data_IF_660697855312
#
_entry.id   IF_660697855312
#
_cell.length_a   1.000
_cell.length_b   1.000
_cell.length_c   1.000
_cell.angle_alpha   90.00
_cell.angle_beta   90.00
_cell.angle_gamma   90.00
#
_symmetry.space_group_name_H-M   'P 1'
#
loop_
_entity.id
_entity.type
_entity.pdbx_description
1 polymer ?
#
# COMPACT_ATOMS: atom_id res chain seq x y z
N UNK A 1 7.36 -8.91 87.65
CA UNK A 1 7.41 -8.24 86.91
C UNK A 1 6.81 -8.31 85.42
N UNK A 2 5.95 -7.13 85.55
CA UNK A 2 4.72 -7.05 85.32
C UNK A 2 4.62 -6.07 83.49
N UNK A 3 5.11 -6.67 82.84
CA UNK A 3 4.44 -6.34 81.24
C UNK A 3 4.65 -4.64 81.00
N UNK A 4 5.49 -3.91 80.01
CA UNK A 4 5.62 -2.62 79.75
C UNK A 4 4.68 -2.95 78.54
N UNK A 5 3.29 -2.26 78.54
CA UNK A 5 2.53 -1.66 77.21
C UNK A 5 3.48 -0.27 76.58
N UNK A 6 3.77 -0.34 75.50
CA UNK A 6 4.33 1.28 74.60
C UNK A 6 3.01 1.25 74.01
N UNK A 7 2.62 2.64 74.71
CA UNK A 7 1.25 3.04 73.85
C UNK A 7 1.98 4.34 72.94
N UNK A 8 2.17 4.62 71.34
CA UNK A 8 2.41 5.67 71.13
C UNK A 8 1.43 6.21 70.00
N UNK A 9 0.55 6.47 69.77
CA UNK A 9 0.19 7.81 69.72
C UNK A 9 -0.55 7.90 67.73
N UNK A 10 -1.92 8.14 67.39
CA UNK A 10 -1.98 8.91 66.01
C UNK A 10 -1.51 9.83 65.30
N UNK A 11 -0.73 9.30 64.20
CA UNK A 11 -0.24 10.69 63.08
C UNK A 11 -1.18 11.18 63.18
N UNK A 12 -0.74 13.11 62.89
CA UNK A 12 -2.00 13.88 62.38
C UNK A 12 -2.27 13.63 61.07
N UNK A 13 -3.14 13.69 60.44
CA UNK A 13 -3.64 13.46 59.12
C UNK A 13 -3.68 15.09 58.40
N UNK A 14 -2.92 15.56 57.58
CA UNK A 14 -2.58 16.81 57.21
C UNK A 14 -3.91 16.89 56.24
N UNK A 15 -4.85 17.95 56.18
CA UNK A 15 -5.77 18.42 54.95
C UNK A 15 -5.26 18.42 53.68
N UNK A 16 -6.12 17.98 52.60
CA UNK A 16 -5.80 17.76 51.61
C UNK A 16 -5.89 19.04 50.93
N UNK A 17 -4.98 19.67 49.78
CA UNK A 17 -5.06 21.03 49.25
C UNK A 17 -6.23 20.85 48.19
N UNK A 18 -6.87 21.30 48.34
CA UNK A 18 -8.15 21.86 46.91
C UNK A 18 -7.67 22.06 46.15
N UNK A 19 -7.56 21.82 44.73
CA UNK A 19 -7.33 22.22 43.50
C UNK A 19 -8.25 23.33 43.18
N UNK A 20 -7.77 24.59 43.00
CA UNK A 20 -8.48 25.89 42.24
C UNK A 20 -8.33 25.06 40.80
N UNK A 21 -9.91 26.14 40.35
CA UNK A 21 -10.06 25.59 38.94
C UNK A 21 -9.65 26.42 37.83
N UNK A 22 -8.27 25.90 36.89
CA UNK A 22 -7.79 26.38 36.03
C UNK A 22 -8.42 27.03 34.75
N UNK A 23 -10.19 26.83 34.56
CA UNK A 23 -10.95 27.02 33.73
C UNK A 23 -10.76 28.26 32.99
N UNK A 24 -10.71 29.46 34.35
CA UNK A 24 -10.89 31.02 33.87
C UNK A 24 -9.96 31.34 32.82
N UNK A 25 -8.82 30.98 32.89
CA UNK A 25 -8.28 31.15 32.22
C UNK A 25 -8.18 30.78 30.50
N UNK A 26 -8.41 29.63 30.02
CA UNK A 26 -8.54 28.95 29.07
C UNK A 26 -10.07 30.13 28.50
N UNK A 27 -11.06 30.74 28.96
CA UNK A 27 -11.85 31.33 28.31
C UNK A 27 -12.03 33.11 27.66
N UNK A 28 -9.96 33.50 28.42
CA UNK A 28 -9.42 34.89 27.86
C UNK A 28 -9.21 34.11 26.47
N UNK A 29 -8.91 33.54 26.11
CA UNK A 29 -7.68 33.13 24.89
C UNK A 29 -9.25 32.67 23.19
N UNK A 30 -9.64 32.38 23.80
CA UNK A 30 -10.79 31.72 22.69
C UNK A 30 -11.75 33.22 21.73
N UNK A 31 -12.04 34.34 22.55
CA UNK A 31 -12.30 35.84 21.84
C UNK A 31 -11.48 36.16 20.87
N UNK A 32 -10.58 36.53 21.45
CA UNK A 32 -9.51 36.95 20.32
C UNK A 32 -8.86 35.76 18.83
N UNK A 33 -9.10 34.91 19.52
CA UNK A 33 -8.71 33.56 18.21
C UNK A 33 -9.78 33.67 17.33
N UNK A 34 -11.06 33.58 17.61
CA UNK A 34 -12.33 33.90 16.81
C UNK A 34 -12.37 35.05 15.64
N UNK A 35 -12.31 35.99 16.77
CA UNK A 35 -12.24 37.51 16.10
C UNK A 35 -10.91 37.51 15.00
N UNK A 36 -9.85 36.45 15.03
CA UNK A 36 -8.66 36.95 13.83
C UNK A 36 -9.39 35.69 12.97
N UNK A 37 -9.71 34.56 13.27
CA UNK A 37 -10.36 33.83 12.18
C UNK A 37 -11.88 34.61 11.62
N UNK A 38 -12.46 35.03 12.02
CA UNK A 38 -13.46 36.14 11.05
C UNK A 38 -12.91 36.77 9.98
N UNK A 39 -11.47 38.13 10.56
CA UNK A 39 -11.02 38.44 9.87
C UNK A 39 -10.30 38.09 8.94
N UNK A 40 -9.37 37.00 9.06
CA UNK A 40 -8.57 36.42 7.72
C UNK A 40 -9.76 35.29 6.76
N UNK A 41 -10.77 35.29 7.34
CA UNK A 41 -12.29 34.49 6.74
C UNK A 41 -12.58 35.89 5.59
N UNK A 42 -12.94 36.70 6.25
CA UNK A 42 -13.33 38.02 5.58
C UNK A 42 -12.21 38.48 4.32
N UNK A 43 -11.11 38.78 4.54
CA UNK A 43 -9.77 39.02 3.96
C UNK A 43 -10.14 38.18 2.66
N UNK A 44 -10.64 36.57 2.73
CA UNK A 44 -10.54 35.68 1.02
C UNK A 44 -11.68 36.14 0.59
N UNK A 45 -12.79 36.46 1.24
CA UNK A 45 -14.10 36.93 0.21
C UNK A 45 -14.23 38.28 -0.28
N UNK A 46 -12.49 39.35 0.28
CA UNK A 46 -12.17 40.28 -0.97
C UNK A 46 -11.42 40.02 -1.69
N UNK A 47 -10.50 39.09 -1.54
CA UNK A 47 -9.62 38.87 -3.05
C UNK A 47 -10.62 38.82 -3.95
N UNK A 48 -9.81 39.44 -5.27
CA UNK A 48 -10.50 39.35 -6.15
C UNK A 48 -10.20 37.96 -7.09
N UNK A 49 -11.32 37.12 -7.64
CA UNK A 49 -11.18 35.60 -7.76
C UNK A 49 -10.42 36.12 -9.42
N UNK A 50 -8.90 34.71 -9.63
CA UNK A 50 -8.68 35.16 -10.70
C UNK A 50 -9.40 35.10 -11.96
N UNK A 51 -9.34 35.72 -12.72
CA UNK A 51 -9.95 35.84 -14.03
C UNK A 51 -9.68 35.13 -14.58
N UNK A 52 -10.68 34.41 -15.39
CA UNK A 52 -9.93 33.34 -16.51
C UNK A 52 -9.15 33.85 -17.18
N UNK A 53 -7.79 33.25 -17.54
CA UNK A 53 -6.77 34.06 -18.51
C UNK A 53 -7.99 33.80 -19.91
N UNK A 54 -7.79 34.12 -21.11
CA UNK A 54 -8.30 33.95 -22.75
C UNK A 54 -7.03 32.93 -22.25
N UNK A 55 -7.36 31.66 -23.17
CA UNK A 55 -6.32 30.54 -23.89
C UNK A 55 -6.31 31.40 -25.17
N UNK A 56 -5.01 31.66 -25.55
CA UNK A 56 -4.36 32.00 -27.41
C UNK A 56 -4.85 30.65 -27.84
N UNK A 57 -5.30 30.36 -28.74
CA UNK A 57 -5.12 29.78 -29.81
C UNK A 57 -3.73 30.42 -30.84
N UNK A 58 -3.34 29.58 -30.94
CA UNK A 58 -2.15 29.57 -32.12
C UNK A 58 -1.72 28.23 -32.18
N UNK A 59 -2.06 27.32 -33.07
CA UNK A 59 -1.26 26.61 -33.74
C UNK A 59 0.26 27.57 -34.55
N UNK A 60 1.08 26.07 -34.27
CA UNK A 60 2.30 26.06 -35.26
C UNK A 60 3.22 28.04 -34.56
N UNK A 61 4.57 27.47 -34.21
CA UNK A 61 6.14 27.24 -34.31
C UNK A 61 6.98 26.67 -34.06
N UNK A 62 7.38 25.30 -33.76
CA UNK A 62 8.75 24.92 -33.36
C UNK A 62 9.72 25.81 -33.63
N UNK A 63 10.07 26.63 -32.47
CA UNK A 63 11.33 27.44 -31.98
C UNK A 63 12.30 26.79 -31.22
N UNK A 64 12.84 26.55 -31.38
CA UNK A 64 14.02 25.66 -29.94
C UNK A 64 14.96 26.84 -29.42
N UNK A 65 15.56 27.41 -28.22
CA UNK A 65 16.32 28.38 -27.59
C UNK A 65 15.05 28.78 -27.03
N UNK A 66 15.12 28.50 -25.53
CA UNK A 66 15.48 29.22 -24.28
C UNK A 66 15.34 28.87 -23.38
N UNK A 67 16.66 28.49 -23.13
CA UNK A 67 17.08 28.16 -21.34
C UNK A 67 17.85 29.51 -20.72
N UNK A 68 16.82 29.99 -20.53
CA UNK A 68 16.87 31.09 -19.40
C UNK A 68 17.84 30.48 -18.10
N UNK A 69 18.79 29.87 -18.25
CA UNK A 69 19.31 29.40 -16.78
C UNK A 69 20.06 31.02 -15.94
N UNK A 70 19.01 31.09 -14.86
CA UNK A 70 19.60 32.32 -13.99
C UNK A 70 19.88 31.77 -12.46
N UNK A 71 21.00 32.00 -12.15
CA UNK A 71 21.71 31.97 -11.58
C UNK A 71 21.89 31.53 -10.08
N UNK A 72 22.59 30.43 -9.94
CA UNK A 72 23.78 30.84 -9.04
C UNK A 72 23.76 29.95 -7.14
N UNK A 73 24.54 28.97 -6.63
CA UNK A 73 24.91 29.22 -5.24
C UNK A 73 25.71 28.42 -5.64
N UNK A 74 27.33 28.90 -5.65
CA UNK A 74 28.15 28.08 -4.57
C UNK A 74 29.42 26.93 -5.60
N UNK A 75 30.15 27.87 -5.87
CA UNK A 75 31.80 27.76 -5.96
C UNK A 75 31.98 26.44 -5.07
N UNK A 76 32.99 25.60 -5.21
CA UNK A 76 33.87 25.23 -4.03
C UNK A 76 34.69 23.80 -5.21
N UNK A 77 35.78 24.43 -5.50
CA UNK A 77 37.05 23.23 -5.56
C UNK A 77 36.58 22.10 -6.72
N UNK A 78 37.03 21.45 -7.35
CA UNK A 78 37.43 20.49 -8.64
C UNK A 78 39.03 21.15 -8.77
N UNK A 79 39.88 19.99 -8.23
CA UNK A 79 41.03 19.46 -8.59
C UNK A 79 41.19 17.77 -9.57
N UNK A 80 41.15 18.42 -10.84
CA UNK A 80 41.32 17.14 -11.59
C UNK A 80 43.12 16.56 -11.86
N UNK A 81 43.17 16.22 -12.47
CA UNK A 81 43.88 14.43 -12.16
C UNK A 81 45.69 14.04 -12.22
N UNK A 82 45.87 13.17 -11.67
CA UNK A 82 47.61 12.51 -12.21
C UNK A 82 47.84 11.00 -11.56
N UNK A 83 47.36 10.65 -13.08
CA UNK A 83 48.23 8.95 -13.38
C UNK A 83 48.17 7.88 -12.79
N UNK A 84 48.06 6.88 -12.43
CA UNK A 84 48.69 5.60 -12.51
C UNK A 84 49.92 5.22 -12.71
N UNK A 85 50.55 4.46 -12.02
CA UNK A 85 50.71 3.42 -12.81
C UNK A 85 50.95 2.19 -11.17
N UNK A 86 50.77 1.15 -12.15
CA UNK A 86 50.74 -0.21 -11.42
C UNK A 86 52.50 -0.65 -11.00
N UNK A 87 53.37 -1.56 -10.33
CA UNK A 87 53.42 -2.51 -10.45
C UNK A 87 53.25 -4.13 -9.43
N UNK A 88 52.35 -4.94 -9.69
CA UNK A 88 52.93 -6.37 -9.47
C UNK A 88 53.47 -6.62 -8.05
N UNK A 89 53.09 -7.67 -7.54
CA UNK A 89 53.50 -8.68 -6.55
C UNK A 89 52.63 -10.23 -6.11
N UNK A 90 53.04 -10.96 -6.48
CA UNK A 90 51.84 -12.73 -6.13
C UNK A 90 52.19 -13.28 -4.36
N UNK A 91 51.14 -13.67 -4.29
CA UNK A 91 51.15 -15.58 -3.90
C UNK A 91 51.76 -15.12 -2.50
N UNK A 92 51.09 -16.34 -1.47
CA UNK A 92 50.18 -16.89 -1.28
C UNK A 92 49.73 -17.72 -0.20
N UNK A 93 48.79 -18.47 0.39
CA UNK A 93 47.95 -18.81 0.77
C UNK A 93 48.51 -19.46 2.70
N UNK A 94 47.63 -19.66 3.97
CA UNK A 94 47.58 -20.58 4.33
C UNK A 94 46.20 -21.16 4.86
N UNK A 95 45.89 -22.58 4.11
CA UNK A 95 44.85 -23.86 4.95
C UNK A 95 44.35 -23.09 6.60
N UNK A 96 43.24 -23.93 7.07
CA UNK A 96 42.33 -24.97 6.72
C UNK A 96 41.27 -24.86 7.87
N UNK A 97 40.13 -25.59 8.61
CA UNK A 97 39.85 -27.26 7.91
C UNK A 97 38.52 -27.50 7.72
N UNK A 98 38.37 -28.75 8.09
CA UNK A 98 37.28 -29.95 7.65
C UNK A 98 35.63 -29.59 8.43
N UNK A 99 34.47 -30.08 7.21
CA UNK A 99 33.54 -30.47 7.02
C UNK A 99 32.65 -31.23 8.44
N UNK A 100 31.26 -31.01 8.56
CA UNK A 100 30.73 -32.20 8.98
C UNK A 100 30.03 -32.69 7.58
N UNK A 101 29.39 -33.90 7.61
CA UNK A 101 28.41 -34.69 6.82
C UNK A 101 27.05 -34.10 6.43
N UNK A 102 26.56 -34.34 5.58
CA UNK A 102 25.29 -35.36 5.48
C UNK A 102 24.95 -36.36 4.66
N UNK A 103 24.19 -37.22 5.03
CA UNK A 103 23.69 -38.67 4.45
C UNK A 103 22.88 -38.72 3.08
N UNK A 104 22.56 -39.70 2.59
CA UNK A 104 22.36 -40.30 0.62
C UNK A 104 20.69 -39.32 0.42
N UNK A 105 20.86 -39.05 -0.62
CA UNK A 105 19.83 -39.07 -0.93
C UNK A 105 18.88 -39.97 -1.75
N UNK A 106 17.68 -40.84 -1.04
CA UNK A 106 16.96 -41.85 -1.93
C UNK A 106 16.05 -41.37 -2.91
N UNK A 107 16.06 -41.69 -4.33
CA UNK A 107 15.09 -41.15 -5.25
C UNK A 107 14.04 -41.90 -4.68
N UNK A 108 12.96 -41.58 -5.84
CA UNK A 108 11.63 -42.37 -5.59
C UNK A 108 11.37 -43.06 -6.72
N UNK A 109 11.10 -44.05 -6.77
CA UNK A 109 10.93 -45.04 -7.77
C UNK A 109 9.92 -44.94 -8.44
N UNK A 110 9.68 -44.77 -9.98
CA UNK A 110 8.69 -45.01 -10.68
C UNK A 110 9.48 -46.06 -12.26
N UNK A 111 8.48 -46.90 -12.69
CA UNK A 111 7.18 -47.12 -13.21
C UNK A 111 6.37 -47.91 -12.71
N UNK A 112 5.17 -48.20 -12.89
CA UNK A 112 4.28 -49.49 -13.49
C UNK A 112 2.84 -49.63 -13.88
N UNK A 113 3.30 -49.84 -15.55
CA UNK A 113 1.40 -49.99 -16.41
C UNK A 113 0.96 -50.58 -16.09
N UNK A 114 -0.62 -50.52 -15.77
CA UNK A 114 -1.59 -51.57 -16.08
C UNK A 114 -2.62 -50.48 -17.00
N UNK A 115 -3.02 -51.29 -17.71
CA UNK A 115 -4.11 -51.17 -19.06
C UNK A 115 -5.30 -51.79 -18.34
N UNK A 116 -6.61 -51.38 -17.93
CA UNK A 116 -8.15 -51.64 -18.67
C UNK A 116 -9.23 -51.02 -18.30
N UNK A 117 -10.09 -50.33 -19.10
CA UNK A 117 -11.32 -50.06 -19.49
C UNK A 117 -12.02 -51.56 -18.22
N UNK A 118 -13.61 -51.61 -18.28
CA UNK A 118 -14.65 -51.32 -19.54
C UNK A 118 -15.88 -50.86 -18.69
N UNK A 119 -16.46 -50.55 -19.71
CA UNK A 119 -17.91 -50.08 -19.92
C UNK A 119 -18.94 -49.25 -19.08
N UNK A 120 -19.19 -48.14 -20.30
CA UNK A 120 -21.17 -48.37 -20.12
C UNK A 120 -22.09 -48.53 -19.28
N UNK A 121 -22.80 -47.13 -18.66
CA UNK A 121 -24.42 -47.32 -18.67
C UNK A 121 -24.99 -45.63 -18.95
N UNK A 122 -25.84 -46.08 -19.79
CA UNK A 122 -26.33 -44.49 -20.36
C UNK A 122 -28.01 -44.49 -19.59
N UNK A 123 -28.23 -43.75 -19.25
CA UNK A 123 -29.53 -43.05 -18.96
C UNK A 123 -29.90 -42.53 -18.32
N UNK A 124 -30.84 -40.97 -18.71
CA UNK A 124 -31.64 -40.27 -19.22
C UNK A 124 -31.72 -39.02 -19.25
N UNK A 125 -31.77 -38.21 -20.57
CA UNK A 125 -31.78 -36.66 -20.10
C UNK A 125 -33.01 -36.51 -19.35
N UNK A 126 -32.57 -35.55 -18.34
CA UNK A 126 -33.55 -34.69 -17.28
C UNK A 126 -33.37 -33.34 -17.80
N UNK A 127 -34.31 -32.99 -17.64
CA UNK A 127 -34.97 -31.58 -18.13
C UNK A 127 -34.39 -30.43 -17.42
N UNK A 128 -33.45 -29.86 -17.17
CA UNK A 128 -32.86 -28.87 -16.07
C UNK A 128 -32.99 -27.34 -17.18
N UNK A 129 -33.61 -26.31 -16.21
CA UNK A 129 -34.10 -24.83 -16.33
C UNK A 129 -32.67 -24.42 -17.22
N UNK A 130 -32.81 -23.72 -18.26
CA UNK A 130 -31.90 -23.07 -19.28
C UNK A 130 -31.51 -22.01 -17.55
N UNK A 131 -30.25 -21.95 -17.42
CA UNK A 131 -29.20 -21.93 -16.02
C UNK A 131 -29.05 -20.17 -16.91
N UNK A 132 -29.39 -19.41 -16.04
CA UNK A 132 -28.94 -17.56 -16.58
C UNK A 132 -27.10 -18.11 -16.91
N UNK A 133 -26.67 -17.00 -17.82
CA UNK A 133 -25.71 -17.22 -18.17
C UNK A 133 -24.79 -16.48 -16.89
N UNK A 134 -23.81 -17.41 -16.38
CA UNK A 134 -22.80 -16.48 -15.20
C UNK A 134 -22.03 -15.73 -15.97
N UNK A 135 -22.10 -14.42 -15.33
CA UNK A 135 -21.49 -13.23 -15.73
C UNK A 135 -20.00 -13.76 -16.10
N UNK A 136 -19.76 -13.58 -17.81
CA UNK A 136 -18.58 -13.94 -17.98
C UNK A 136 -17.39 -13.35 -17.16
N UNK A 137 -16.18 -14.71 -17.12
CA UNK A 137 -14.76 -14.48 -15.98
C UNK A 137 -14.31 -13.20 -17.39
N UNK A 138 -14.25 -12.35 -17.21
CA UNK A 138 -13.28 -11.28 -17.67
C UNK A 138 -11.78 -12.02 -17.50
N UNK A 139 -11.25 -12.77 -18.23
CA UNK A 139 -9.69 -12.74 -18.32
C UNK A 139 -8.52 -11.84 -18.70
N UNK A 140 -8.40 -10.88 -17.75
CA UNK A 140 -7.71 -9.65 -17.94
C UNK A 140 -5.98 -10.80 -18.76
N UNK A 141 -5.86 -10.54 -20.14
CA UNK A 141 -4.59 -10.99 -20.06
C UNK A 141 -3.31 -10.50 -19.56
N UNK A 142 -2.43 -11.42 -18.81
CA UNK A 142 -1.19 -11.49 -17.95
C UNK A 142 -0.58 -9.51 -18.64
N UNK A 143 -0.45 -9.61 -19.62
CA UNK A 143 0.25 -8.23 -20.33
C UNK A 143 -0.41 -7.04 -19.90
N UNK A 144 -1.78 -7.11 -19.95
CA UNK A 144 -2.24 -5.98 -19.51
C UNK A 144 -2.32 -5.54 -18.04
N UNK A 145 -2.51 -6.27 -17.31
CA UNK A 145 -1.71 -6.21 -15.92
C UNK A 145 -0.65 -5.48 -15.47
N UNK A 146 0.35 -5.94 -16.47
CA UNK A 146 1.52 -5.42 -16.56
C UNK A 146 1.31 -3.79 -16.67
N UNK A 147 1.06 -3.19 -17.71
CA UNK A 147 0.81 -2.20 -18.25
C UNK A 147 -0.13 -1.42 -16.66
N UNK A 148 -0.92 -1.92 -16.37
CA UNK A 148 -2.23 -1.27 -15.33
C UNK A 148 -1.37 -0.72 -14.26
N UNK A 149 -0.35 -1.84 -13.46
CA UNK A 149 0.68 -1.51 -12.84
C UNK A 149 1.86 -0.41 -12.88
N UNK A 150 2.59 0.05 -14.35
CA UNK A 150 3.27 0.72 -14.46
C UNK A 150 2.76 2.08 -14.89
N UNK A 151 1.58 2.19 -14.85
CA UNK A 151 1.13 3.67 -14.57
C UNK A 151 0.30 4.02 -13.12
N UNK A 152 0.26 2.51 -12.15
CA UNK A 152 -0.52 3.07 -10.87
C UNK A 152 1.19 3.44 -10.34
N UNK A 153 2.25 2.83 -10.43
CA UNK A 153 3.05 2.84 -9.46
C UNK A 153 4.02 4.07 -9.62
N UNK A 154 3.72 4.85 -10.88
CA UNK A 154 4.61 5.94 -11.43
C UNK A 154 3.96 7.44 -10.41
N UNK A 155 4.19 7.78 -9.69
CA UNK A 155 3.29 9.16 -9.30
C UNK A 155 3.43 10.04 -10.14
N UNK A 156 2.29 11.39 -10.01
CA UNK A 156 2.44 12.66 -10.90
C UNK A 156 4.02 13.04 -10.88
N UNK A 157 4.57 12.66 -11.38
CA UNK A 157 6.45 12.81 -11.16
C UNK A 157 6.99 11.50 -11.05
N UNK A 158 8.36 11.31 -11.52
CA UNK A 158 9.38 10.17 -11.70
C UNK A 158 9.69 9.60 -10.55
N UNK A 159 9.07 9.66 -9.39
CA UNK A 159 8.40 8.63 -7.95
C UNK A 159 8.13 7.51 -8.28
N UNK A 160 9.23 6.48 -8.44
CA UNK A 160 8.51 4.92 -8.12
C UNK A 160 7.91 5.01 -6.60
N UNK A 161 6.66 4.67 -6.28
CA UNK A 161 6.40 4.21 -4.85
C UNK A 161 6.50 2.60 -4.57
N UNK A 162 6.09 1.50 -5.57
CA UNK A 162 6.19 0.09 -5.70
C UNK A 162 7.59 -0.23 -4.69
N UNK A 163 7.47 -0.68 -3.81
CA UNK A 163 8.45 -1.65 -2.98
C UNK A 163 7.92 -3.06 -2.72
N UNK A 164 7.23 -3.57 -3.36
CA UNK A 164 6.68 -5.10 -3.56
C UNK A 164 7.83 -6.00 -3.47
N UNK A 165 8.61 -5.36 -4.60
CA UNK A 165 9.88 -6.72 -4.96
C UNK A 165 11.21 -6.85 -4.03
N UNK A 166 11.33 -5.04 -3.16
CA UNK A 166 12.35 -4.92 -2.17
C UNK A 166 11.89 -4.89 -0.90
N UNK A 167 10.67 -4.91 -0.42
CA UNK A 167 9.91 -5.00 1.03
C UNK A 167 8.95 -5.78 1.20
N UNK A 168 8.14 -6.44 0.05
CA UNK A 168 6.83 -7.36 0.91
C UNK A 168 7.59 -8.71 0.93
N UNK A 169 6.80 -9.43 1.82
CA UNK A 169 5.77 -9.36 2.52
C UNK A 169 6.56 -8.45 3.75
N UNK A 170 7.91 -8.58 3.98
CA UNK A 170 8.62 -8.25 5.36
C UNK A 170 8.14 -7.01 6.12
N UNK A 171 8.26 -5.77 5.15
CA UNK A 171 7.88 -4.51 6.11
C UNK A 171 6.25 -3.94 5.95
N UNK A 172 5.85 -4.76 5.17
CA UNK A 172 4.13 -4.72 5.18
C UNK A 172 3.22 -5.21 6.35
N UNK A 173 4.13 -6.55 6.27
CA UNK A 173 3.80 -7.64 7.85
C UNK A 173 4.39 -6.92 8.91
N UNK A 174 5.34 -6.34 9.10
CA UNK A 174 5.81 -6.14 10.40
C UNK A 174 5.70 -4.66 11.24
N UNK A 175 5.04 -3.66 10.20
CA UNK A 175 5.49 -2.51 10.60
C UNK A 175 4.00 -1.93 11.73
N UNK A 176 3.72 -1.15 12.22
CA UNK A 176 2.92 -0.35 13.45
C UNK A 176 1.38 -0.59 12.30
N UNK A 177 0.23 -1.45 12.91
CA UNK A 177 -0.47 -1.47 12.06
C UNK A 177 -0.67 -2.12 10.91
N UNK A 178 0.73 -2.97 10.75
CA UNK A 178 0.64 -3.77 9.86
C UNK A 178 -0.03 -5.21 9.49
N UNK A 179 0.19 -6.07 8.74
CA UNK A 179 -0.70 -7.18 8.30
C UNK A 179 -0.41 -8.09 9.86
N UNK A 180 0.32 -8.10 10.40
CA UNK A 180 0.52 -8.89 11.65
C UNK A 180 -0.39 -8.89 12.87
N UNK A 181 -0.91 -7.42 12.67
CA UNK A 181 -1.86 -6.53 12.85
C UNK A 181 -3.64 -7.30 12.99
N UNK A 182 -3.40 -7.92 11.80
CA UNK A 182 -4.82 -8.38 11.03
C UNK A 182 -5.64 -9.41 11.86
N UNK A 183 -6.81 -9.43 11.97
CA UNK A 183 -7.47 -10.49 12.45
C UNK A 183 -7.13 -11.53 11.63
N UNK A 184 -6.94 -13.26 11.52
CA UNK A 184 -6.69 -14.44 11.10
C UNK A 184 -7.97 -14.37 9.51
N UNK A 185 -8.85 -13.91 10.15
CA UNK A 185 -9.77 -14.01 9.23
C UNK A 185 -9.66 -12.66 8.27
N UNK A 186 -9.37 -11.58 8.28
CA UNK A 186 -9.19 -10.54 7.80
C UNK A 186 -7.84 -10.64 6.87
N UNK A 187 -6.82 -11.89 7.30
CA UNK A 187 -5.74 -12.21 6.47
C UNK A 187 -6.00 -12.82 5.17
N UNK A 188 -7.16 -14.16 5.65
CA UNK A 188 -7.65 -15.17 5.14
C UNK A 188 -8.13 -14.67 4.05
N UNK A 189 -8.88 -13.43 3.98
CA UNK A 189 -9.54 -12.94 2.68
C UNK A 189 -8.93 -12.55 1.96
N UNK A 190 -7.07 -12.31 1.57
CA UNK A 190 -6.31 -11.49 0.65
C UNK A 190 -5.20 -12.72 0.59
N UNK A 191 -5.45 -13.82 1.50
CA UNK A 191 -3.86 -14.52 1.49
C UNK A 191 -3.92 -15.86 1.90
N UNK A 192 -3.89 -16.45 1.34
CA UNK A 192 -3.90 -18.52 1.70
C UNK A 192 -2.65 -18.38 2.59
N UNK A 193 -1.66 -18.01 2.75
CA UNK A 193 -0.60 -17.92 3.03
C UNK A 193 0.40 -16.28 3.86
N UNK A 194 0.14 -15.77 4.83
CA UNK A 194 0.90 -14.57 5.02
C UNK A 194 2.07 -14.79 6.26
N UNK A 195 3.55 -14.06 6.22
CA UNK A 195 3.91 -13.79 7.13
C UNK A 195 5.12 -12.87 6.63
N UNK A 196 6.40 -12.59 7.58
CA UNK A 196 7.02 -11.66 7.46
C UNK A 196 8.19 -12.00 6.48
N UNK A 197 8.26 -13.49 5.99
CA UNK A 197 9.34 -13.96 5.20
C UNK A 197 8.52 -14.23 3.75
N UNK A 198 7.76 -14.40 3.49
CA UNK A 198 6.92 -15.46 2.62
C UNK A 198 5.38 -15.21 2.59
N UNK A 199 4.71 -15.11 1.06
CA UNK A 199 3.08 -15.16 1.00
C UNK A 199 3.17 -15.85 0.15
N UNK A 200 1.11 -16.03 -0.04
CA UNK A 200 0.66 -16.52 -1.40
C UNK A 200 -0.55 -16.00 -0.96
N UNK A 201 -1.03 -15.66 -2.05
CA UNK A 201 -2.41 -15.11 -2.47
C UNK A 201 -3.74 -16.04 -2.85
N UNK A 202 -4.49 -15.52 -2.65
CA UNK A 202 -5.88 -16.17 -2.89
C UNK A 202 -6.02 -16.19 -4.36
N UNK A 203 -5.98 -17.69 -4.93
CA UNK A 203 -6.12 -18.28 -6.75
C UNK A 203 -6.47 -16.81 -7.50
N UNK A 204 -7.72 -16.19 -7.32
CA UNK A 204 -8.13 -14.91 -8.18
C UNK A 204 -7.45 -13.58 -8.21
N UNK A 205 -6.49 -13.63 -7.19
CA UNK A 205 -5.44 -12.34 -7.34
C UNK A 205 -5.15 -12.38 -8.25
N UNK A 206 -4.69 -11.61 -9.48
CA UNK A 206 -3.71 -12.00 -10.28
C UNK A 206 -2.42 -11.10 -10.31
N UNK A 207 -2.76 -9.94 -9.05
CA UNK A 207 -1.73 -9.28 -9.17
C UNK A 207 -1.78 -8.74 -7.45
N UNK A 208 -0.95 -8.10 -6.91
CA UNK A 208 -0.25 -7.43 -5.76
C UNK A 208 0.59 -6.40 -5.82
N UNK A 209 0.37 -5.70 -5.09
CA UNK A 209 1.04 -4.25 -5.51
C UNK A 209 1.38 -3.88 -4.10
N UNK A 210 2.41 -3.48 -3.05
CA UNK A 210 3.06 -2.78 -1.64
C UNK A 210 3.52 -1.59 -2.27
N UNK A 211 2.30 -0.64 -2.12
CA UNK A 211 3.36 0.74 -2.22
C UNK A 211 3.14 1.67 -0.95
N UNK A 212 4.30 2.61 -1.11
CA UNK A 212 4.50 3.23 0.07
C UNK A 212 4.47 4.79 -0.31
N UNK A 213 3.34 4.76 -0.15
CA UNK A 213 2.32 5.72 -0.59
C UNK A 213 1.09 6.36 0.54
N UNK A 214 0.69 6.96 0.68
CA UNK A 214 -0.34 6.82 1.43
C UNK A 214 -1.88 6.23 0.95
N UNK A 215 -2.67 5.83 1.31
CA UNK A 215 -3.68 5.00 0.76
C UNK A 215 -4.65 6.17 0.05
N UNK A 216 -5.17 7.15 0.64
CA UNK A 216 -5.84 8.24 0.54
C UNK A 216 -5.47 8.59 -0.96
N UNK A 217 -4.30 8.81 -1.59
CA UNK A 217 -3.61 9.49 -2.61
C UNK A 217 -3.37 8.45 -3.52
N UNK A 218 -3.70 6.85 -2.90
CA UNK A 218 -3.73 5.87 -4.25
C UNK A 218 -5.41 5.84 -4.72
N UNK A 219 -6.24 5.89 -3.88
CA UNK A 219 -7.90 5.76 -4.40
C UNK A 219 -8.22 7.21 -4.90
N UNK A 220 -7.72 8.41 -4.71
CA UNK A 220 -7.93 9.59 -5.12
C UNK A 220 -7.23 10.39 -6.30
N UNK A 221 -6.19 9.45 -6.36
CA UNK A 221 -5.19 10.03 -7.57
C UNK A 221 -4.69 8.93 -8.35
N UNK A 222 -4.06 7.74 -7.68
CA UNK A 222 -3.25 6.98 -8.36
C UNK A 222 -4.24 5.91 -9.40
N UNK A 223 -5.39 5.58 -8.63
CA UNK A 223 -6.53 4.29 -9.45
C UNK A 223 -7.17 5.56 -10.84
N UNK A 224 -7.80 6.53 -10.25
CA UNK A 224 -8.54 7.41 -10.98
C UNK A 224 -7.52 7.53 -12.54
N UNK A 225 -6.20 8.10 -12.66
CA UNK A 225 -5.27 7.77 -13.40
C UNK A 225 -4.96 6.73 -14.39
N UNK A 226 -4.76 5.62 -13.73
CA UNK A 226 -4.17 4.51 -13.96
C UNK A 226 -5.46 4.01 -15.28
N UNK A 227 -7.13 4.46 -14.74
CA UNK A 227 -8.14 4.21 -15.46
C UNK A 227 -8.81 5.60 -15.93
N UNK A 228 -8.47 6.22 -16.66
CA UNK A 228 -8.75 7.37 -17.31
C UNK A 228 -10.06 7.37 -17.86
N UNK A 229 -10.94 8.11 -17.55
CA UNK A 229 -12.28 8.20 -18.63
C UNK A 229 -12.03 8.86 -20.21
N UNK A 230 -12.65 8.72 -20.69
CA UNK A 230 -13.88 7.94 -20.97
C UNK A 230 -13.94 6.29 -21.18
N UNK A 231 -12.45 6.08 -21.70
CA UNK A 231 -12.06 4.42 -21.65
C UNK A 231 -12.59 3.35 -20.38
N UNK A 232 -12.42 4.26 -19.22
CA UNK A 232 -12.49 3.42 -18.42
C UNK A 232 -13.50 3.73 -17.29
N UNK A 233 -14.38 3.21 -16.39
CA UNK A 233 -15.59 3.27 -15.28
C UNK A 233 -15.07 2.90 -13.92
N UNK A 234 -14.80 3.66 -13.26
CA UNK A 234 -13.95 2.82 -12.18
C UNK A 234 -15.32 3.84 -10.85
N UNK A 235 -15.71 2.28 -10.48
CA UNK A 235 -16.87 2.02 -9.43
C UNK A 235 -16.78 1.97 -8.33
N UNK A 236 -16.54 2.17 -7.09
CA UNK A 236 -16.55 1.74 -5.26
C UNK A 236 -17.61 0.82 -5.25
N UNK A 237 -17.36 -0.15 -4.70
CA UNK A 237 -18.34 -1.19 -4.31
C UNK A 237 -18.80 -1.54 -2.24
N UNK A 238 -19.86 -1.02 -2.64
CA UNK A 238 -20.58 -0.36 -0.89
C UNK A 238 -19.99 -0.99 0.17
N UNK A 239 -20.40 -2.29 0.19
CA UNK A 239 -19.60 -2.60 1.03
C UNK A 239 -18.29 -3.81 0.98
N UNK A 240 -17.67 -3.10 0.06
CA UNK A 240 -16.00 -3.66 -0.21
C UNK A 240 -16.28 -4.90 -0.03
N UNK A 241 -14.52 -5.17 0.08
CA UNK A 241 -14.19 -6.53 0.47
C UNK A 241 -13.72 -7.00 1.65
N UNK A 242 -14.30 -7.91 2.25
CA UNK A 242 -13.39 -7.68 3.58
C UNK A 242 -13.26 -6.42 4.73
N UNK A 243 -14.45 -5.37 4.53
CA UNK A 243 -13.80 -4.01 5.60
C UNK A 243 -12.97 -3.49 4.90
N UNK A 244 -12.80 -3.85 3.71
CA UNK A 244 -11.47 -2.70 3.16
C UNK A 244 -12.12 -2.04 1.61
N UNK A 245 -12.35 -1.26 1.04
CA UNK A 245 -12.33 -0.66 -0.20
C UNK A 245 -12.10 -1.45 -1.05
N UNK A 246 -12.88 -1.84 -2.05
CA UNK A 246 -13.44 -2.71 -3.66
C UNK A 246 -13.73 -1.86 -4.23
N UNK A 247 -13.21 -2.01 -5.62
CA UNK A 247 -13.49 -1.18 -6.59
C UNK A 247 -13.71 -1.94 -7.68
N UNK A 248 -14.83 -1.69 -9.27
CA UNK A 248 -15.01 -2.38 -9.84
C UNK A 248 -14.46 -1.64 -11.11
N UNK A 249 -13.60 -2.44 -11.84
CA UNK A 249 -13.30 -1.44 -13.02
C UNK A 249 -13.88 -2.12 -14.05
N UNK A 250 -14.82 -0.79 -15.45
CA UNK A 250 -15.58 -1.62 -16.90
C UNK A 250 -14.92 -0.78 -17.66
N UNK A 251 -14.39 -1.21 -18.61
CA UNK A 251 -13.78 -1.27 -19.59
C UNK A 251 -14.81 -1.52 -20.75
N UNK A 252 -15.48 -0.15 -21.87
CA UNK A 252 -16.60 -0.42 -22.49
C UNK A 252 -17.24 -0.99 -22.48
N UNK A 253 -18.32 -0.53 -20.94
CA UNK A 253 -19.39 -1.15 -20.07
C UNK A 253 -19.54 -2.21 -19.81
N UNK A 254 -18.20 -3.30 -20.09
CA UNK A 254 -18.15 -4.92 -19.58
C UNK A 254 -16.92 -4.73 -18.24
N UNK A 255 -17.72 -5.68 -17.31
CA UNK A 255 -16.22 -5.48 -16.14
C UNK A 255 -15.01 -5.85 -16.75
N UNK A 256 -14.02 -5.39 -16.02
CA UNK A 256 -12.81 -5.96 -16.24
C UNK A 256 -11.85 -6.29 -15.65
N UNK A 257 -11.99 -5.71 -14.35
CA UNK A 257 -11.21 -6.04 -13.05
C UNK A 257 -11.90 -5.90 -11.70
N UNK A 258 -11.73 -6.23 -10.66
CA UNK A 258 -11.69 -5.74 -9.18
C UNK A 258 -10.63 -5.14 -8.59
N UNK A 259 -10.42 -4.08 -7.99
CA UNK A 259 -9.33 -3.48 -7.05
C UNK A 259 -9.57 -3.71 -5.40
N UNK A 260 -8.80 -4.43 -5.10
CA UNK A 260 -8.93 -4.02 -3.31
C UNK A 260 -7.79 -2.97 -2.85
N UNK A 261 -7.93 -2.21 -1.83
CA UNK A 261 -6.98 -0.93 -1.80
C UNK A 261 -7.44 -1.24 -0.34
N UNK A 262 -6.08 -1.89 0.45
CA UNK A 262 -5.83 -1.92 1.66
C UNK A 262 -4.91 -1.07 2.36
N UNK A 263 -5.15 -0.56 3.70
CA UNK A 263 -3.95 0.60 4.38
C UNK A 263 -3.48 -0.20 5.09
N UNK A 264 -2.32 0.58 4.70
CA UNK A 264 -1.41 -0.36 5.90
C UNK A 264 -0.58 0.62 6.83
N UNK A 265 -0.13 0.56 7.60
CA UNK A 265 0.83 1.51 8.61
C UNK A 265 0.38 2.51 9.12
N UNK A 266 1.08 3.33 10.53
CA UNK A 266 0.40 4.75 10.88
C UNK A 266 0.75 5.88 9.66
N UNK A 267 0.04 6.27 9.35
CA UNK A 267 -0.27 7.93 8.42
C UNK A 267 0.00 9.27 9.18
N UNK A 268 -0.61 10.16 8.66
CA UNK A 268 -1.10 10.84 9.43
C UNK A 268 -2.14 10.85 10.48
N UNK A 269 -2.76 11.66 11.30
CA UNK A 269 -4.03 11.83 12.27
C UNK A 269 -5.00 10.67 11.45
N UNK A 270 -5.59 9.34 11.46
CA UNK A 270 -6.55 8.75 11.16
C UNK A 270 -6.57 8.46 9.13
N UNK A 271 -5.22 8.09 9.00
CA UNK A 271 -4.93 7.97 7.62
C UNK A 271 -3.86 6.58 8.10
N UNK A 272 -3.47 5.93 6.81
CA UNK A 272 -2.63 4.71 6.66
C UNK A 272 -1.47 5.26 5.71
N UNK A 273 -0.41 4.90 5.70
CA UNK A 273 0.97 5.39 5.39
C UNK A 273 1.26 4.40 4.12
N UNK A 274 1.14 3.81 3.97
CA UNK A 274 1.05 2.90 2.34
C UNK A 274 0.01 2.01 2.43
N UNK A 275 -0.48 1.50 0.66
CA UNK A 275 -1.13 1.19 0.42
C UNK A 275 -0.92 -0.28 -0.12
N UNK A 276 -1.64 -1.72 -0.34
CA UNK A 276 -1.83 -2.60 -0.93
C UNK A 276 -2.64 -2.62 -1.88
N UNK A 277 -2.60 -2.51 -3.17
CA UNK A 277 -3.54 -2.87 -3.91
C UNK A 277 -3.60 -4.11 -4.95
N UNK A 278 -4.81 -4.81 -4.72
CA UNK A 278 -4.60 -6.52 -4.47
C UNK A 278 -5.67 -6.23 -6.00
N UNK A 279 -5.43 -6.53 -7.08
CA UNK A 279 -5.89 -7.21 -8.33
C UNK A 279 -6.68 -8.01 -8.53
N UNK A 280 -8.00 -8.67 -8.61
CA UNK A 280 -8.73 -9.65 -9.29
C UNK A 280 -9.02 -10.03 -10.42
N UNK A 281 -8.93 -11.10 -10.99
CA UNK A 281 -9.94 -11.35 -12.34
C UNK A 281 -11.13 -11.83 -12.38
N UNK A 282 -11.75 -11.48 -10.87
CA UNK A 282 -13.33 -11.73 -11.04
C UNK A 282 -13.69 -11.23 -9.55
N UNK A 283 -14.48 -11.16 -8.97
CA UNK A 283 -15.59 -10.30 -8.00
C UNK A 283 -14.90 -11.51 -6.79
N UNK A 284 -14.31 -11.24 -5.95
CA UNK A 284 -13.92 -11.62 -4.85
C UNK A 284 -14.76 -12.12 -3.75
N UNK A 285 -15.78 -11.47 -3.80
CA UNK A 285 -17.14 -12.23 -2.86
C UNK A 285 -17.56 -13.22 -3.61
N UNK A 286 -17.34 -13.56 -4.59
CA UNK A 286 -18.41 -14.78 -4.79
C UNK A 286 -17.35 -15.99 -4.65
N UNK A 287 -16.83 -16.17 -3.84
CA UNK A 287 -15.90 -17.33 -3.45
C UNK A 287 -16.97 -18.39 -2.28
#
# INVERSE_FOLDING_TARGET
MTIGESVTSPRPVSPSKRPTPRWHRAKLLLAPLFGLSLVLHGLVLLAPAPSPQPIPKAEDAIAEDEFVDLLSIGTLNTPEPEAAPTPSAAAPSPLAPASPSTQPIAPPPAPTPALAEPVSSISPPSSEPAAEPAPATAVVPNEAVAEIFTRLTRGSGDSDFDSTETSFPAIAYLIPQGIATWSPQEQACFFTQINADTYSTQPSVVSLRYLTRNVQFIEEQDIPRTFPAPQYAVNRVADGYCNRPLFEVFQEEQPYLFISLVGIGVGAPGQQASGLVIIWASDPRSR
#
